data_IF_205010584770
#
_entry.id   IF_205010584770
#
_cell.length_a   1.000
_cell.length_b   1.000
_cell.length_c   1.000
_cell.angle_alpha   90.00
_cell.angle_beta   90.00
_cell.angle_gamma   90.00
#
_symmetry.space_group_name_H-M   'P 1'
#
loop_
_entity.id
_entity.type
_entity.pdbx_description
1 polymer ?
#
# COMPACT_ATOMS: atom_id res chain seq x y z
N UNK A 1 18.39 -13.90 -0.05
CA UNK A 1 18.32 -12.54 0.37
C UNK A 1 17.95 -12.40 1.56
N UNK A 2 16.67 -12.65 1.96
CA UNK A 2 16.40 -12.06 3.06
C UNK A 2 17.25 -12.42 4.15
N UNK A 3 17.45 -13.92 4.33
CA UNK A 3 18.59 -14.24 5.46
C UNK A 3 19.75 -13.40 5.96
N UNK A 4 20.40 -13.01 4.53
CA UNK A 4 21.14 -11.88 4.61
C UNK A 4 20.93 -10.88 5.13
N UNK A 5 20.52 -10.06 4.84
CA UNK A 5 19.68 -9.24 4.84
C UNK A 5 18.67 -8.65 6.39
N UNK A 6 18.27 -9.60 6.92
CA UNK A 6 18.32 -9.50 8.45
C UNK A 6 19.36 -9.59 9.05
N UNK A 7 20.54 -10.89 8.73
CA UNK A 7 22.05 -10.22 9.91
C UNK A 7 22.30 -8.77 9.62
N UNK A 8 22.64 -8.26 8.03
CA UNK A 8 22.74 -6.76 8.08
C UNK A 8 22.01 -5.51 8.91
N UNK A 9 20.68 -5.44 8.80
CA UNK A 9 19.62 -4.89 9.63
C UNK A 9 19.70 -5.06 10.99
N UNK A 10 19.95 -6.24 11.27
CA UNK A 10 20.20 -6.39 12.87
C UNK A 10 21.28 -5.95 13.16
N UNK A 11 22.53 -5.43 12.56
CA UNK A 11 23.65 -4.63 12.96
C UNK A 11 23.54 -3.53 12.47
N UNK A 12 21.94 -2.88 12.28
CA UNK A 12 22.05 -1.64 11.61
C UNK A 12 22.90 -0.92 10.87
N UNK A 13 23.39 -2.22 9.48
CA UNK A 13 23.74 -1.79 8.38
C UNK A 13 21.74 -1.91 7.43
N UNK A 14 22.31 -0.40 6.46
CA UNK A 14 21.70 -0.27 5.67
C UNK A 14 21.61 -1.45 4.38
N UNK A 15 20.26 -1.32 3.67
CA UNK A 15 19.89 -2.47 2.37
C UNK A 15 20.43 -1.36 1.38
N UNK A 16 21.22 -1.52 0.19
CA UNK A 16 20.55 -1.06 -0.92
C UNK A 16 19.33 -1.20 -1.58
N UNK A 17 19.09 -0.01 -2.75
CA UNK A 17 17.42 -0.18 -3.19
C UNK A 17 17.61 -1.61 -3.58
N UNK A 18 18.98 -2.21 -4.50
CA UNK A 18 18.94 -3.55 -5.11
C UNK A 18 18.34 -4.81 -4.19
N UNK A 19 19.42 -4.02 -3.23
CA UNK A 19 19.20 -5.42 -1.87
C UNK A 19 17.81 -5.52 -1.72
N UNK A 20 17.21 -4.04 -1.05
CA UNK A 20 15.72 -3.97 -0.52
C UNK A 20 15.04 -4.58 -1.65
N UNK A 21 15.05 -4.49 -2.81
CA UNK A 21 14.10 -5.07 -4.22
C UNK A 21 14.01 -6.67 -3.85
N UNK A 22 15.28 -6.93 -3.91
CA UNK A 22 15.35 -8.56 -4.02
C UNK A 22 14.42 -9.12 -2.61
N UNK A 23 14.56 -8.63 -1.46
CA UNK A 23 13.96 -9.12 -0.35
C UNK A 23 12.66 -8.96 -0.30
N UNK A 24 12.35 -7.86 -0.69
CA UNK A 24 10.59 -7.88 -1.10
C UNK A 24 10.19 -8.51 -2.46
N UNK A 25 11.14 -9.21 -3.28
CA UNK A 25 10.49 -9.86 -4.20
C UNK A 25 10.66 -11.45 -3.73
N UNK A 26 11.23 -11.80 -2.67
CA UNK A 26 11.73 -13.37 -2.01
C UNK A 26 10.01 -12.96 -1.39
N UNK A 27 9.86 -11.77 -0.61
CA UNK A 27 8.81 -11.65 0.04
C UNK A 27 7.12 -11.93 -0.65
N UNK A 28 7.58 -11.17 -1.93
CA UNK A 28 6.02 -11.28 -2.83
C UNK A 28 5.75 -12.90 -3.66
N UNK A 29 6.60 -13.52 -3.66
CA UNK A 29 6.42 -14.39 -4.27
C UNK A 29 6.71 -15.64 -3.31
N UNK A 30 6.00 -15.26 -2.19
CA UNK A 30 6.29 -16.58 -0.86
C UNK A 30 7.52 -17.25 -0.87
N UNK A 31 8.90 -16.82 -1.05
CA UNK A 31 9.80 -17.55 -0.35
C UNK A 31 10.36 -17.29 0.76
N UNK A 32 9.73 -16.16 0.68
CA UNK A 32 10.24 -15.79 2.84
C UNK A 32 8.73 -16.72 3.97
N UNK A 33 9.97 -17.41 4.82
CA UNK A 33 8.93 -17.65 5.88
C UNK A 33 8.55 -16.77 6.93
N UNK A 34 7.07 -16.82 7.70
CA UNK A 34 6.29 -16.04 8.84
C UNK A 34 7.55 -15.98 9.64
N UNK A 35 8.19 -16.33 10.01
CA UNK A 35 9.53 -15.64 10.75
C UNK A 35 10.67 -14.87 10.09
N UNK A 36 10.88 -14.98 8.84
CA UNK A 36 11.89 -14.38 8.32
C UNK A 36 11.14 -13.13 7.72
N UNK A 37 9.72 -13.26 7.11
CA UNK A 37 8.95 -11.65 7.35
C UNK A 37 8.95 -10.70 8.50
N UNK A 38 8.76 -11.37 9.98
CA UNK A 38 8.34 -10.89 10.84
C UNK A 38 9.86 -10.24 11.44
N UNK A 39 10.59 -10.69 11.12
CA UNK A 39 12.29 -10.51 11.76
C UNK A 39 12.87 -9.83 10.97
N UNK A 40 12.54 -9.74 9.38
CA UNK A 40 12.77 -8.22 8.52
C UNK A 40 12.16 -7.06 8.93
N UNK A 41 11.14 -7.29 9.51
CA UNK A 41 10.30 -5.63 9.18
C UNK A 41 10.53 -5.47 10.81
N UNK A 42 10.81 -5.85 11.76
CA UNK A 42 10.88 -5.52 12.99
C UNK A 42 12.78 -4.93 13.27
N UNK A 43 13.45 -6.06 12.43
CA UNK A 43 15.04 -5.14 12.37
C UNK A 43 14.96 -3.94 11.51
N UNK A 44 14.46 -4.01 10.71
CA UNK A 44 14.09 -2.54 9.30
C UNK A 44 13.93 -1.61 10.62
N UNK A 45 12.65 -1.91 10.97
CA UNK A 45 11.92 -0.70 11.85
C UNK A 45 12.62 -0.30 13.42
N UNK A 46 13.52 -0.93 13.34
CA UNK A 46 14.54 -0.77 14.57
C UNK A 46 15.30 0.41 13.96
N UNK A 47 16.31 -0.51 13.18
CA UNK A 47 17.56 0.46 12.45
C UNK A 47 16.72 2.08 11.82
N UNK A 48 15.43 2.03 11.20
CA UNK A 48 15.22 3.30 10.69
C UNK A 48 15.16 2.96 9.12
N UNK A 49 14.09 3.10 8.35
CA UNK A 49 13.72 2.57 7.40
C UNK A 49 14.59 4.06 6.07
N UNK A 50 15.72 3.81 5.17
CA UNK A 50 16.04 4.66 4.23
C UNK A 50 15.51 4.95 3.11
N UNK A 51 15.48 6.26 2.42
CA UNK A 51 15.02 6.31 1.06
C UNK A 51 15.60 5.64 0.35
N UNK A 52 16.67 4.72 -0.06
CA UNK A 52 17.11 3.72 -1.03
C UNK A 52 16.11 2.40 -0.39
N UNK A 53 16.17 2.18 0.59
CA UNK A 53 14.78 1.05 1.24
C UNK A 53 13.92 1.10 0.98
N UNK A 54 13.43 2.32 1.38
CA UNK A 54 11.56 2.45 0.73
C UNK A 54 11.33 2.56 -0.45
N UNK A 55 12.46 3.20 -1.56
CA UNK A 55 12.64 3.00 -2.87
C UNK A 55 12.23 1.76 -3.44
N UNK A 56 13.09 0.94 -2.91
CA UNK A 56 13.02 -0.27 -3.73
C UNK A 56 11.89 -1.42 -3.19
N UNK A 57 11.69 -1.50 -1.86
CA UNK A 57 10.02 -1.53 -1.81
C UNK A 57 9.20 -1.38 -2.15
N UNK A 58 9.06 -0.13 -2.65
CA UNK A 58 7.71 0.19 -3.45
C UNK A 58 8.10 0.12 -5.02
N UNK A 59 8.88 -0.33 -5.66
CA UNK A 59 9.21 -0.52 -6.94
C UNK A 59 8.52 -1.80 -7.31
N UNK A 60 9.06 -2.57 -6.17
CA UNK A 60 8.38 -4.52 -6.10
C UNK A 60 7.07 -4.38 -5.67
N UNK A 61 6.76 -3.25 -5.11
CA UNK A 61 4.99 -3.54 -4.42
C UNK A 61 4.38 -2.81 -6.12
N UNK A 62 4.94 -2.15 -7.28
CA UNK A 62 4.28 -1.58 -8.19
C UNK A 62 4.19 -2.55 -9.44
N UNK A 63 5.57 -3.38 -9.45
CA UNK A 63 5.68 -4.70 -10.24
C UNK A 63 5.26 -5.38 -9.95
N UNK A 64 4.49 -6.06 -8.76
CA UNK A 64 4.03 -7.17 -8.69
C UNK A 64 2.04 -6.28 -8.45
N UNK A 65 1.77 -5.29 -8.73
CA UNK A 65 0.44 -4.59 -8.05
C UNK A 65 0.22 -5.15 -9.90
N UNK A 66 -1.66 -4.71 -9.90
CA UNK A 66 -2.39 -4.64 -11.17
C UNK A 66 -2.56 -3.27 -11.55
N UNK A 67 -2.44 -3.53 -12.77
CA UNK A 67 -2.37 -2.00 -13.61
C UNK A 67 -3.48 -1.47 -14.21
N UNK A 68 -3.78 -0.45 -14.47
CA UNK A 68 -4.38 0.37 -15.11
C UNK A 68 -4.08 1.57 -15.64
N UNK A 69 -4.85 1.83 -17.06
CA UNK A 69 -4.37 3.02 -17.72
C UNK A 69 -4.99 4.41 -17.10
N UNK A 70 -4.64 5.29 -17.11
CA UNK A 70 -5.54 6.53 -16.45
C UNK A 70 -5.25 7.75 -17.15
N UNK A 71 -6.06 8.43 -17.40
CA UNK A 71 -6.22 10.10 -18.06
C UNK A 71 -4.90 10.69 -17.89
N UNK A 72 -4.50 11.70 -18.51
CA UNK A 72 -3.26 12.38 -18.00
C UNK A 72 -3.95 13.46 -16.77
N UNK A 73 -2.88 13.64 -16.24
CA UNK A 73 -3.37 14.95 -15.17
C UNK A 73 -4.12 14.05 -13.83
N UNK A 74 -4.30 12.40 -14.35
CA UNK A 74 -4.17 12.07 -12.55
C UNK A 74 -3.70 11.98 -11.31
N UNK A 75 -5.01 12.14 -10.26
CA UNK A 75 -4.26 12.54 -9.26
C UNK A 75 -4.53 11.88 -8.07
N UNK A 76 -3.73 11.24 -6.94
CA UNK A 76 -3.87 10.70 -5.88
C UNK A 76 -4.39 11.26 -4.52
N UNK A 77 -5.15 11.04 -3.52
CA UNK A 77 -4.65 12.12 -2.19
C UNK A 77 -4.78 10.70 -1.62
N UNK A 78 -4.63 9.58 -1.24
CA UNK A 78 -4.14 8.55 -0.19
C UNK A 78 -3.00 9.04 0.43
N UNK A 79 -2.79 8.19 2.02
CA UNK A 79 -2.18 8.50 2.91
C UNK A 79 -1.59 7.59 3.89
N UNK A 80 -0.76 7.58 4.78
CA UNK A 80 0.05 6.23 5.61
C UNK A 80 -1.29 5.62 6.18
N UNK A 81 -2.02 6.33 6.60
CA UNK A 81 -3.23 6.55 7.53
C UNK A 81 -2.29 6.52 9.17
N UNK A 82 -2.75 5.90 10.46
CA UNK A 82 -2.41 5.53 11.63
C UNK A 82 -1.19 7.20 12.56
N UNK A 83 -2.20 8.09 12.16
CA UNK A 83 -1.91 9.35 13.04
C UNK A 83 -2.62 9.29 13.91
N UNK A 84 -3.57 8.04 14.46
CA UNK A 84 -4.32 8.34 15.80
C UNK A 84 -5.05 9.51 16.09
N UNK A 85 -5.46 10.90 14.93
CA UNK A 85 -5.88 12.23 14.89
C UNK A 85 -7.91 11.61 14.78
N UNK A 86 -8.40 10.81 14.73
CA UNK A 86 -9.77 10.13 14.65
C UNK A 86 -10.40 11.20 13.90
N UNK A 87 -9.86 11.73 12.73
CA UNK A 87 -10.27 12.59 12.00
C UNK A 87 -11.27 11.74 10.84
N UNK A 88 -12.02 12.94 10.68
CA UNK A 88 -12.92 12.59 9.37
C UNK A 88 -12.21 12.00 7.80
N UNK A 89 -12.90 11.09 7.08
CA UNK A 89 -12.68 10.69 5.93
C UNK A 89 -11.90 11.73 4.88
N UNK A 90 -11.20 12.83 5.49
CA UNK A 90 -10.58 14.33 4.57
C UNK A 90 -10.07 13.85 3.55
N UNK A 91 -9.24 12.90 3.23
CA UNK A 91 -9.03 12.63 1.55
C UNK A 91 -9.70 11.81 1.06
N UNK A 92 -10.61 11.23 1.52
CA UNK A 92 -11.75 10.81 0.62
C UNK A 92 -12.93 12.35 -0.14
N UNK A 93 -12.88 12.53 1.24
CA UNK A 93 -13.83 13.89 0.47
C UNK A 93 -12.93 15.02 -0.39
N UNK A 94 -11.75 14.89 -0.07
CA UNK A 94 -10.65 16.01 -1.20
C UNK A 94 -10.81 15.09 -2.68
N UNK A 95 -10.91 13.64 -2.69
CA UNK A 95 -11.03 12.68 -3.84
C UNK A 95 -11.92 13.26 -4.40
N UNK A 96 -13.53 13.12 -3.94
CA UNK A 96 -14.54 13.81 -4.72
C UNK A 96 -14.65 15.01 -4.87
N UNK A 97 -14.64 15.92 -4.61
CA UNK A 97 -14.56 17.02 -4.50
C UNK A 97 -13.41 17.81 -6.05
N UNK A 98 -12.07 17.33 -6.16
CA UNK A 98 -11.26 17.58 -7.04
C UNK A 98 -11.76 16.78 -8.37
N UNK A 99 -12.12 15.65 -8.36
CA UNK A 99 -12.89 14.88 -9.24
C UNK A 99 -13.88 15.91 -9.83
N UNK A 100 -15.02 16.52 -8.73
CA UNK A 100 -15.65 17.17 -9.37
C UNK A 100 -15.64 18.56 -9.71
N UNK A 101 -14.12 18.96 -9.94
CA UNK A 101 -13.61 20.25 -9.85
C UNK A 101 -12.80 19.56 -11.90
N UNK A 102 -13.48 18.71 -12.17
CA UNK A 102 -13.08 18.19 -13.53
C UNK A 102 -11.61 17.46 -13.43
N UNK A 103 -10.66 17.05 -12.49
CA UNK A 103 -9.37 16.67 -12.06
C UNK A 103 -9.88 14.75 -11.83
N UNK A 104 -8.98 14.22 -13.00
CA UNK A 104 -9.36 12.72 -12.90
C UNK A 104 -8.83 12.21 -11.56
N UNK A 105 -9.24 11.64 -10.54
CA UNK A 105 -9.04 10.97 -9.44
C UNK A 105 -9.02 9.16 -9.70
N UNK A 106 -7.78 8.80 -9.65
CA UNK A 106 -7.71 7.52 -8.87
C UNK A 106 -7.34 7.22 -7.51
N UNK A 107 -8.19 7.25 -7.14
CA UNK A 107 -7.78 7.04 -4.95
C UNK A 107 -7.43 5.83 -4.59
N UNK A 108 -6.17 5.60 -4.40
CA UNK A 108 -5.74 4.12 -4.12
C UNK A 108 -6.02 4.22 -2.25
N UNK A 109 -6.84 3.45 -1.67
CA UNK A 109 -7.20 3.17 -0.29
C UNK A 109 -7.55 1.89 -0.04
N UNK A 110 -7.90 1.67 1.34
CA UNK A 110 -8.09 0.53 1.76
C UNK A 110 -8.83 0.50 2.73
N UNK A 111 -9.53 -0.51 3.41
CA UNK A 111 -10.55 -0.72 4.75
C UNK A 111 -9.99 -0.02 6.42
N UNK A 112 -10.83 0.68 7.12
CA UNK A 112 -9.55 0.72 8.55
C UNK A 112 -8.71 0.06 9.15
N UNK A 113 -7.51 -0.03 9.48
CA UNK A 113 -6.60 -0.87 10.27
C UNK A 113 -6.40 -0.26 11.96
N UNK A 114 -6.83 1.19 12.37
CA UNK A 114 -6.96 1.46 13.59
C UNK A 114 -8.03 2.57 13.81
N UNK A 115 -8.80 3.18 12.88
CA UNK A 115 -9.65 4.43 12.62
C UNK A 115 -11.05 4.09 13.21
N UNK A 116 -12.09 4.32 13.10
CA UNK A 116 -13.14 4.02 13.29
C UNK A 116 -13.90 4.25 12.00
N UNK A 117 -13.36 4.29 10.56
CA UNK A 117 -13.82 4.29 9.14
C UNK A 117 -12.31 4.70 8.43
N UNK A 118 -12.57 3.87 7.44
CA UNK A 118 -11.15 3.81 6.24
C UNK A 118 -12.25 4.21 4.97
N UNK A 119 -11.30 4.59 4.08
CA UNK A 119 -11.76 5.25 2.82
C UNK A 119 -12.67 4.41 2.19
N UNK A 120 -12.26 2.77 1.88
CA UNK A 120 -13.13 1.97 1.39
C UNK A 120 -14.66 1.63 2.18
N UNK A 121 -14.63 1.92 3.63
CA UNK A 121 -15.79 1.92 4.44
C UNK A 121 -16.41 3.00 4.12
N UNK A 122 -16.64 4.09 3.74
CA UNK A 122 -16.83 5.38 4.13
C UNK A 122 -17.36 5.32 2.27
N UNK A 123 -16.82 4.89 1.11
CA UNK A 123 -17.11 4.71 -0.12
C UNK A 123 -18.51 3.50 -0.22
N UNK A 124 -18.22 2.39 0.68
CA UNK A 124 -19.34 1.56 0.40
C UNK A 124 -20.34 2.04 1.14
N UNK A 125 -20.21 2.88 2.47
CA UNK A 125 -21.72 3.49 2.58
C UNK A 125 -22.18 4.31 2.50
N UNK A 126 -21.39 5.00 1.17
CA UNK A 126 -22.15 6.03 0.22
C UNK A 126 -23.02 5.41 -1.12
N UNK A 127 -22.93 3.57 -1.02
CA UNK A 127 -23.42 2.86 -2.43
C UNK A 127 -22.30 2.55 -3.55
N UNK A 128 -20.92 3.35 -3.34
CA UNK A 128 -20.13 3.19 -4.54
C UNK A 128 -19.03 1.42 -4.69
N UNK A 129 -19.54 0.76 -5.53
CA UNK A 129 -18.87 -0.65 -5.24
C UNK A 129 -17.21 -0.86 -5.58
N UNK A 130 -17.15 -0.93 -4.18
CA UNK A 130 -15.38 -0.71 -3.98
C UNK A 130 -14.85 -1.66 -4.32
N UNK A 131 -15.01 -2.81 -4.64
CA UNK A 131 -14.48 -4.33 -5.30
C UNK A 131 -14.50 -4.49 -6.30
N UNK A 132 -14.70 -3.62 -7.30
CA UNK A 132 -14.82 -3.67 -8.76
C UNK A 132 -13.26 -4.30 -8.99
N UNK A 133 -13.20 -4.96 -10.25
CA UNK A 133 -11.94 -5.55 -11.19
C UNK A 133 -11.06 -4.22 -11.40
N UNK A 134 -9.66 -4.34 -11.56
CA UNK A 134 -9.38 -3.47 -12.36
C UNK A 134 -9.71 -2.93 -13.61
N UNK A 135 -9.95 -3.39 -14.39
CA UNK A 135 -10.57 -3.34 -15.71
C UNK A 135 -11.76 -2.24 -15.40
N UNK A 136 -12.46 -2.53 -14.63
CA UNK A 136 -13.68 -1.97 -14.27
C UNK A 136 -13.24 -0.53 -13.13
N UNK A 137 -12.13 -0.20 -12.42
CA UNK A 137 -12.34 0.71 -12.15
C UNK A 137 -11.52 1.52 -13.24
N UNK A 138 -10.46 1.06 -14.24
CA UNK A 138 -10.12 1.90 -15.81
C UNK A 138 -11.42 2.67 -16.08
N UNK A 139 -12.27 1.17 -16.80
CA UNK A 139 -13.72 2.51 -17.07
C UNK A 139 -14.76 3.38 -16.79
N UNK A 140 -14.68 3.49 -15.17
CA UNK A 140 -15.24 4.45 -14.20
C UNK A 140 -13.94 5.43 -14.42
N UNK A 141 -12.22 5.61 -14.30
CA UNK A 141 -11.94 6.25 -14.39
C UNK A 141 -11.88 7.16 -15.58
N UNK A 142 -12.02 6.78 -16.54
CA UNK A 142 -12.11 7.22 -17.54
C UNK A 142 -13.92 8.05 -18.07
N UNK A 143 -14.68 7.26 -17.80
CA UNK A 143 -16.06 8.03 -18.40
C UNK A 143 -16.58 8.65 -16.69
N UNK A 144 -15.98 9.12 -15.52
CA UNK A 144 -16.80 9.74 -14.45
C UNK A 144 -15.42 10.14 -14.31
N UNK A 145 -14.11 10.54 -14.39
CA UNK A 145 -13.44 11.16 -13.89
C UNK A 145 -12.91 10.97 -12.34
N UNK A 146 -13.38 9.13 -11.79
CA UNK A 146 -13.11 8.92 -10.51
C UNK A 146 -13.13 7.24 -10.66
N UNK A 147 -11.67 6.96 -9.82
CA UNK A 147 -11.50 5.06 -9.73
C UNK A 147 -11.01 5.30 -8.10
N UNK A 148 -11.88 4.47 -7.43
CA UNK A 148 -10.89 4.21 -6.45
C UNK A 148 -10.20 1.94 -6.57
N UNK A 149 -9.09 2.28 -5.82
CA UNK A 149 -7.98 1.36 -6.77
C UNK A 149 -7.89 0.78 -4.74
N UNK A 150 -8.81 -0.10 -4.60
CA UNK A 150 -8.88 -0.80 -3.63
C UNK A 150 -7.91 -1.81 -3.41
N UNK A 151 -6.57 -1.40 -2.22
CA UNK A 151 -5.69 -1.84 -1.76
C UNK A 151 -5.53 -3.53 -2.10
N UNK A 152 -6.49 -4.33 -1.22
CA UNK A 152 -6.66 -6.21 -1.69
C UNK A 152 -6.44 -6.39 -2.93
N UNK A 153 -7.48 -5.66 -3.71
CA UNK A 153 -7.68 -6.24 -5.17
C UNK A 153 -6.39 -5.65 -6.24
N UNK A 154 -5.60 -4.58 -6.08
CA UNK A 154 -4.42 -4.02 -6.69
C UNK A 154 -3.07 -4.62 -6.48
N UNK A 155 -3.07 -5.27 -4.88
CA UNK A 155 -1.82 -5.60 -4.34
C UNK A 155 -1.67 -7.22 -4.12
N UNK A 156 -2.30 -8.18 -5.11
CA UNK A 156 -2.64 -9.16 -4.34
C UNK A 156 -0.99 -10.31 -3.56
N UNK A 157 -0.31 -9.51 -4.26
CA UNK A 157 1.29 -10.62 -3.75
C UNK A 157 1.08 -9.88 -2.11
N UNK A 158 0.56 -8.88 -1.69
CA UNK A 158 0.62 -8.65 0.05
C UNK A 158 0.03 -9.71 0.54
N UNK A 159 -0.84 -10.69 0.44
CA UNK A 159 -1.20 -12.09 0.69
C UNK A 159 -0.44 -12.24 1.59
N UNK A 160 0.81 -12.34 1.22
CA UNK A 160 2.15 -13.26 1.91
C UNK A 160 2.73 -12.41 2.94
N UNK A 161 2.79 -11.25 3.17
CA UNK A 161 3.22 -10.53 4.38
C UNK A 161 1.87 -9.65 5.36
N UNK A 162 0.27 -10.23 5.00
CA UNK A 162 -0.73 -9.71 5.42
C UNK A 162 -0.46 -10.56 7.11
N UNK A 163 -0.16 -12.31 7.16
CA UNK A 163 -0.24 -12.91 7.81
C UNK A 163 0.67 -12.52 9.43
N UNK A 164 2.18 -12.36 8.84
CA UNK A 164 3.14 -11.98 9.81
C UNK A 164 2.91 -10.26 10.10
N UNK A 165 2.37 -9.28 9.54
CA UNK A 165 1.73 -8.01 9.70
C UNK A 165 1.01 -8.02 10.76
N UNK A 166 -0.12 -9.20 10.73
CA UNK A 166 -1.40 -8.98 11.58
C UNK A 166 -0.65 -9.81 12.75
N UNK A 167 -0.01 -10.60 12.78
CA UNK A 167 0.90 -10.89 14.07
C UNK A 167 1.45 -10.08 14.90
N UNK A 168 2.47 -9.32 14.36
CA UNK A 168 3.15 -8.08 14.70
C UNK A 168 2.72 -7.10 15.27
N UNK A 169 1.56 -7.45 14.41
CA UNK A 169 0.47 -5.99 15.52
C UNK A 169 1.14 -4.65 15.54
N UNK A 170 2.20 -3.88 15.17
CA UNK A 170 3.19 -2.92 15.31
C UNK A 170 2.89 -2.25 14.05
N UNK A 171 3.80 -0.96 13.25
CA UNK A 171 3.81 -0.02 12.25
C UNK A 171 4.63 -0.46 11.70
N UNK A 172 5.20 -0.84 10.48
CA UNK A 172 6.45 -1.50 9.89
C UNK A 172 6.38 -0.30 8.22
N UNK A 173 7.65 -0.69 7.29
CA UNK A 173 7.77 -0.09 6.09
C UNK A 173 6.68 -0.38 5.11
N UNK A 174 5.24 -1.56 5.88
CA UNK A 174 4.21 -1.00 4.75
C UNK A 174 3.15 -0.16 5.46
N UNK A 175 3.56 0.89 6.60
CA UNK A 175 2.13 1.79 6.61
C UNK A 175 2.88 2.76 6.33
#
# INVERSE_FOLDING_TARGET
MIREAINLLVQGINLSESEMAECMREIMEGKATDAQIGAFLVALRIKGETVEEITGAAKVMREKAARISAPEGVVDTCGTGGDMAQTFNISTTAAIVVSACGIPVAKHGNRSVSSRSGSADVLEALGVRIDLPPEKVQECLFETGFGFLFAPLFHPAMKYAVGPRRELGIRTIFN
#
